data_IF_353471713921
#
_entry.id   IF_353471713921
#
_cell.length_a   1.000
_cell.length_b   1.000
_cell.length_c   1.000
_cell.angle_alpha   90.00
_cell.angle_beta   90.00
_cell.angle_gamma   90.00
#
_symmetry.space_group_name_H-M   'P 1'
#
loop_
_entity.id
_entity.type
_entity.pdbx_description
1 polymer ?
#
# COMPACT_ATOMS: atom_id res chain seq x y z
N UNK A 1 -16.30 9.49 8.64
CA UNK A 1 -15.85 8.25 6.98
C UNK A 1 -14.62 7.43 7.38
N UNK A 2 -14.68 6.25 7.38
CA UNK A 2 -13.85 4.92 6.98
C UNK A 2 -13.18 4.91 6.41
N UNK A 3 -11.96 5.13 6.51
CA UNK A 3 -11.03 4.90 5.24
C UNK A 3 -9.96 3.82 5.59
N UNK A 4 -9.78 2.57 4.60
CA UNK A 4 -9.14 1.67 5.01
C UNK A 4 -7.48 1.86 4.76
N UNK A 5 -6.85 1.75 5.64
CA UNK A 5 -5.06 2.40 5.43
C UNK A 5 -4.60 0.62 5.20
N UNK A 6 -3.51 1.08 4.05
CA UNK A 6 -2.57 0.05 4.34
C UNK A 6 -1.35 0.41 4.88
N UNK A 7 -1.47 -0.73 6.10
CA UNK A 7 0.30 -0.72 6.92
C UNK A 7 1.03 -1.39 7.01
N UNK A 8 1.83 -1.53 7.28
CA UNK A 8 2.91 -2.78 8.04
C UNK A 8 2.83 -3.43 9.07
N UNK A 9 2.54 -4.78 9.52
CA UNK A 9 2.43 -5.05 10.37
C UNK A 9 3.97 -5.11 11.15
N UNK A 10 4.02 -4.59 12.38
CA UNK A 10 5.53 -4.40 13.14
C UNK A 10 5.46 -5.17 14.50
N UNK A 11 4.81 -5.80 15.36
CA UNK A 11 4.58 -6.19 16.10
C UNK A 11 3.48 -7.18 16.04
N UNK A 12 3.44 -8.44 16.60
CA UNK A 12 2.22 -9.13 16.85
C UNK A 12 2.66 -10.13 18.33
N UNK A 13 1.76 -10.23 19.13
CA UNK A 13 1.25 -10.62 20.19
C UNK A 13 0.47 -11.59 20.58
N UNK A 14 0.90 -12.68 20.29
CA UNK A 14 -0.17 -13.90 20.59
C UNK A 14 -0.59 -13.89 22.32
N UNK A 15 -2.07 -14.21 22.45
CA UNK A 15 -2.26 -14.37 23.94
C UNK A 15 -2.21 -15.78 24.21
N UNK A 16 -2.05 -16.72 25.23
CA UNK A 16 -1.92 -17.88 25.16
C UNK A 16 -3.05 -18.46 25.79
N UNK A 17 -3.69 -17.55 26.51
CA UNK A 17 -4.74 -17.62 27.20
C UNK A 17 -6.15 -17.33 26.67
N UNK A 18 -6.31 -17.04 25.42
CA UNK A 18 -7.62 -16.52 24.69
C UNK A 18 -7.44 -16.67 23.41
N UNK A 19 -6.05 -16.89 22.69
CA UNK A 19 -5.76 -17.34 21.29
C UNK A 19 -6.15 -15.92 20.66
N UNK A 20 -6.07 -14.66 21.83
CA UNK A 20 -6.30 -13.15 20.41
C UNK A 20 -4.99 -13.07 20.02
N UNK A 21 -5.05 -12.11 18.96
CA UNK A 21 -3.40 -11.78 18.52
C UNK A 21 -3.57 -10.14 18.45
N UNK A 22 -2.96 -9.68 19.32
CA UNK A 22 -2.83 -7.94 19.27
C UNK A 22 -1.42 -7.21 18.10
N UNK A 23 -1.83 -6.94 17.57
CA UNK A 23 -1.05 -6.30 16.11
C UNK A 23 -0.70 -4.94 16.28
N UNK A 24 0.57 -4.32 16.17
CA UNK A 24 0.77 -3.10 15.87
C UNK A 24 1.08 -2.59 14.57
N UNK A 25 1.12 -1.60 14.06
CA UNK A 25 1.40 -1.26 12.58
C UNK A 25 2.00 -0.22 12.46
N UNK A 26 2.58 0.04 11.22
CA UNK A 26 3.79 1.51 11.08
C UNK A 26 3.41 1.36 9.48
N UNK A 27 3.01 2.60 9.04
CA UNK A 27 2.78 3.09 7.47
C UNK A 27 3.49 3.15 6.32
N UNK A 28 4.75 4.35 7.57
CA UNK A 28 5.62 4.78 6.60
C UNK A 28 7.33 4.61 7.64
N UNK A 29 8.23 5.80 7.22
CA UNK A 29 9.33 5.81 7.53
C UNK A 29 9.45 7.04 8.86
N UNK A 30 8.25 6.87 9.66
CA UNK A 30 8.52 7.66 11.05
C UNK A 30 9.22 7.10 11.86
N UNK A 31 9.30 8.48 13.50
CA UNK A 31 9.94 7.57 14.40
C UNK A 31 8.51 6.78 15.14
N UNK A 32 7.29 7.11 15.23
CA UNK A 32 6.54 6.52 15.93
C UNK A 32 5.60 5.87 15.23
N UNK A 33 4.76 4.79 15.88
CA UNK A 33 3.86 4.11 15.23
C UNK A 33 2.49 4.56 14.70
N UNK A 34 1.69 4.03 14.43
CA UNK A 34 0.25 4.26 14.18
C UNK A 34 -0.99 4.23 15.15
N UNK A 35 -0.54 4.12 16.56
CA UNK A 35 -1.38 4.01 17.46
C UNK A 35 -2.34 5.12 17.44
N UNK A 36 -1.81 6.16 16.65
CA UNK A 36 -2.56 7.74 17.30
C UNK A 36 -3.34 7.85 15.63
N UNK A 37 -3.75 6.77 14.86
CA UNK A 37 -4.85 6.42 13.81
C UNK A 37 -5.53 5.47 14.35
N UNK A 38 -5.35 4.76 15.10
CA UNK A 38 -6.56 3.57 16.40
C UNK A 38 -7.95 4.42 16.10
N UNK A 39 -8.80 3.98 17.07
CA UNK A 39 -10.17 4.91 18.09
C UNK A 39 -9.14 5.23 19.52
N UNK A 40 -10.15 5.63 19.42
CA UNK A 40 -9.61 6.67 21.22
C UNK A 40 -9.28 5.69 22.30
N UNK A 41 -8.30 5.42 22.66
CA UNK A 41 -8.04 4.37 23.64
C UNK A 41 -7.58 3.11 23.18
N UNK A 42 -7.65 2.96 21.80
CA UNK A 42 -7.23 1.27 21.04
C UNK A 42 -5.61 1.76 21.05
N UNK A 43 -4.98 0.45 21.43
CA UNK A 43 -3.36 0.33 21.13
C UNK A 43 -3.14 -0.81 20.54
N UNK A 44 -4.23 -1.45 19.83
CA UNK A 44 -3.67 -2.52 19.84
C UNK A 44 -4.86 -3.13 18.33
N UNK A 45 -4.40 -3.22 17.56
CA UNK A 45 -5.46 -4.62 16.40
C UNK A 45 -5.61 -5.56 16.54
N UNK A 46 -6.61 -6.46 16.38
CA UNK A 46 -7.55 -7.92 16.69
C UNK A 46 -7.38 -8.14 15.18
N UNK A 47 -7.57 -9.53 15.03
CA UNK A 47 -8.13 -9.92 13.46
C UNK A 47 -9.29 -9.38 12.75
N UNK A 48 -9.81 -9.19 13.08
CA UNK A 48 -11.90 -8.53 12.81
C UNK A 48 -11.77 -7.22 12.70
N UNK A 49 -10.39 -5.99 12.85
CA UNK A 49 -10.05 -5.06 12.56
C UNK A 49 -8.83 -5.00 10.79
N UNK A 50 -8.97 -6.08 10.64
CA UNK A 50 -8.05 -6.78 9.48
C UNK A 50 -8.72 -6.86 8.26
N UNK A 51 -9.01 -6.39 6.79
CA UNK A 51 -9.91 -6.36 5.95
C UNK A 51 -8.88 -7.35 5.01
N UNK A 52 -7.66 -7.30 5.02
CA UNK A 52 -6.91 -8.55 4.43
C UNK A 52 -5.18 -7.89 4.32
N UNK A 53 -4.46 -8.99 3.70
CA UNK A 53 -2.94 -9.23 3.85
C UNK A 53 -2.50 -9.01 2.12
N UNK A 54 -1.55 -7.75 2.41
CA UNK A 54 -1.02 -7.55 0.66
C UNK A 54 -0.43 -8.89 0.80
N UNK A 55 -0.60 -10.21 -0.37
CA UNK A 55 0.40 -11.46 -0.49
C UNK A 55 1.39 -10.99 -1.83
N UNK A 56 1.09 -9.83 -2.56
CA UNK A 56 2.24 -9.33 -3.80
C UNK A 56 2.07 -8.27 -4.48
N UNK A 57 2.89 -7.38 -5.18
CA UNK A 57 2.79 -6.24 -5.58
C UNK A 57 3.70 -6.08 -6.84
N UNK A 58 3.02 -5.69 -7.62
CA UNK A 58 3.16 -5.47 -9.32
C UNK A 58 4.03 -4.49 -9.49
N UNK A 59 4.94 -3.93 -9.06
CA UNK A 59 5.62 -2.85 -9.34
C UNK A 59 5.69 -2.42 -10.80
N UNK A 60 6.27 -3.41 -11.38
CA UNK A 60 6.52 -2.37 -13.35
C UNK A 60 5.57 -2.50 -14.30
N UNK A 61 4.17 -2.83 -13.69
CA UNK A 61 2.72 -2.74 -14.06
C UNK A 61 2.61 -0.98 -14.49
N UNK A 62 3.31 0.12 -13.83
CA UNK A 62 3.05 1.13 -14.41
C UNK A 62 3.86 1.46 -15.75
N UNK A 63 5.25 0.97 -16.01
CA UNK A 63 6.03 1.20 -16.93
C UNK A 63 5.35 1.18 -18.29
N UNK A 64 4.00 0.21 -18.49
CA UNK A 64 3.40 -0.17 -19.96
C UNK A 64 2.72 1.02 -19.81
N UNK A 65 2.09 1.77 -19.47
CA UNK A 65 1.91 3.20 -19.72
C UNK A 65 3.11 4.27 -20.16
N UNK A 66 3.86 4.27 -19.30
CA UNK A 66 5.32 5.18 -20.22
C UNK A 66 5.57 4.72 -21.62
N UNK A 67 5.50 3.53 -21.66
CA UNK A 67 5.94 2.95 -23.33
C UNK A 67 4.63 3.40 -24.06
N UNK A 68 3.51 3.74 -23.83
CA UNK A 68 2.06 3.84 -24.73
C UNK A 68 2.73 5.46 -25.42
N UNK A 69 3.32 6.29 -24.32
CA UNK A 69 3.30 7.22 -24.56
C UNK A 69 4.62 7.79 -25.35
N UNK A 70 5.56 6.79 -25.14
CA UNK A 70 7.02 6.99 -26.08
C UNK A 70 6.82 6.74 -27.39
N UNK A 71 5.56 5.83 -27.51
CA UNK A 71 5.06 5.22 -28.76
C UNK A 71 4.59 6.24 -29.58
N UNK A 72 3.63 7.14 -29.02
CA UNK A 72 3.05 8.07 -29.46
C UNK A 72 3.71 9.52 -30.00
N UNK A 73 4.38 9.40 -29.32
CA UNK A 73 5.77 10.48 -29.44
C UNK A 73 6.66 10.34 -30.25
N UNK A 74 7.10 9.16 -30.51
CA UNK A 74 8.05 8.17 -31.58
C UNK A 74 7.36 8.21 -33.27
N UNK A 75 5.63 8.20 -32.79
CA UNK A 75 4.70 8.26 -33.88
C UNK A 75 4.49 9.47 -34.76
N UNK A 76 4.41 10.63 -33.49
CA UNK A 76 3.93 12.23 -34.07
C UNK A 76 5.52 12.87 -34.36
N UNK A 77 6.36 12.30 -33.88
CA UNK A 77 7.60 12.70 -34.51
C UNK A 77 7.81 12.36 -35.97
N UNK A 78 7.79 10.92 -35.63
CA UNK A 78 7.28 10.18 -37.38
C UNK A 78 7.25 11.15 -38.72
N UNK A 79 5.88 10.92 -38.40
CA UNK A 79 4.62 12.18 -39.02
C UNK A 79 5.41 13.74 -39.26
N UNK A 80 6.08 14.21 -37.99
CA UNK A 80 6.29 15.43 -38.18
C UNK A 80 7.80 15.74 -39.50
N UNK A 81 8.13 14.01 -38.89
CA UNK A 81 9.54 14.47 -40.42
C UNK A 81 9.90 13.58 -41.73
N UNK A 82 8.44 12.56 -41.82
CA UNK A 82 7.96 12.00 -42.78
C UNK A 82 7.88 13.42 -43.51
N UNK A 83 8.63 14.13 -44.88
CA UNK A 83 8.63 14.54 -45.81
C UNK A 83 7.67 14.09 -46.46
N UNK A 84 6.67 14.66 -47.51
CA UNK A 84 5.93 13.76 -48.43
C UNK A 84 6.47 13.34 -49.49
#
# INVERSE_FOLDING_TARGET
REIPIVHRVIKVHERQESAEVDILTKGDNNLEDDRFLYAHGQLWLQQHHIMGRAVGFLQYVGWVTIFKYILIGALGLLVITSEE
#
